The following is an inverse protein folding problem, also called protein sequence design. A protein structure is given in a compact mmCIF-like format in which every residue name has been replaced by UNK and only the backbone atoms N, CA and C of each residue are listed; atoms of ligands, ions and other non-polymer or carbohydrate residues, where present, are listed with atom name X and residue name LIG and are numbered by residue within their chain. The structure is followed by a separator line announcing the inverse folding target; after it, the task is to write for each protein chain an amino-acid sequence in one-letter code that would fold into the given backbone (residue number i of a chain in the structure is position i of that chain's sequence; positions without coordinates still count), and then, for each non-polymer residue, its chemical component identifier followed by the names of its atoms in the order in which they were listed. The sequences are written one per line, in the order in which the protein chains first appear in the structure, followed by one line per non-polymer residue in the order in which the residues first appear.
data_IF_798334318143
#
_entry.id   IF_798334318143
#
_cell.length_a   1.000
_cell.length_b   1.000
_cell.length_c   1.000
_cell.angle_alpha   90.00
_cell.angle_beta   90.00
_cell.angle_gamma   90.00
#
_symmetry.space_group_name_H-M   'P 1'
#
loop_
_entity.id
_entity.type
_entity.pdbx_description
1 polymer ?
#
# COMPACT_ATOMS: atom_id res chain seq x y z
N UNK A 1 -10.43 -19.47 1.53
CA UNK A 1 -11.27 -18.16 0.96
C UNK A 1 -11.50 -18.68 -0.21
N UNK A 2 -12.96 -17.85 -0.56
CA UNK A 2 -13.22 -18.30 -2.25
C UNK A 2 -13.23 -16.63 -2.43
N UNK A 3 -13.13 -16.71 -3.79
CA UNK A 3 -13.22 -14.82 -4.24
C UNK A 3 -14.47 -15.14 -5.48
N UNK A 4 -15.26 -13.60 -5.48
CA UNK A 4 -16.05 -13.78 -6.65
C UNK A 4 -15.17 -13.45 -7.50
N UNK A 5 -15.86 -13.55 -8.86
CA UNK A 5 -15.02 -12.66 -9.83
C UNK A 5 -15.18 -11.08 -10.43
N UNK A 6 -15.73 -10.61 -9.59
CA UNK A 6 -15.43 -9.04 -9.01
C UNK A 6 -14.64 -8.67 -8.09
N UNK A 7 -14.37 -9.59 -7.06
CA UNK A 7 -13.58 -9.47 -5.78
C UNK A 7 -11.82 -9.70 -6.17
N UNK A 8 -11.83 -10.89 -7.15
CA UNK A 8 -10.82 -11.24 -8.35
C UNK A 8 -10.02 -10.37 -8.72
N UNK A 9 -10.99 -9.77 -9.90
CA UNK A 9 -10.54 -8.54 -10.69
C UNK A 9 -9.92 -6.93 -9.72
N UNK A 10 -11.13 -6.83 -8.52
CA UNK A 10 -10.49 -5.61 -7.63
C UNK A 10 -8.99 -6.03 -7.02
N UNK A 11 -8.55 -7.08 -6.60
CA UNK A 11 -7.54 -7.60 -6.03
C UNK A 11 -6.70 -7.54 -7.16
N UNK A 12 -6.47 -7.91 -8.33
CA UNK A 12 -5.40 -7.70 -9.04
C UNK A 12 -5.41 -6.51 -9.85
N UNK A 13 -6.48 -5.41 -9.68
CA UNK A 13 -6.28 -3.66 -9.88
C UNK A 13 -5.28 -3.07 -8.75
N UNK A 14 -5.77 -4.06 -7.86
CA UNK A 14 -5.00 -2.96 -6.16
C UNK A 14 -3.49 -4.14 -6.39
N UNK A 15 -3.05 -5.19 -7.15
CA UNK A 15 -1.66 -5.85 -7.08
C UNK A 15 -0.79 -4.97 -7.68
N UNK A 16 -1.53 -4.61 -9.31
CA UNK A 16 -1.08 -3.49 -10.20
C UNK A 16 -0.15 -2.24 -9.51
N UNK A 17 -1.38 -1.62 -9.05
CA UNK A 17 -1.48 -0.64 -8.26
C UNK A 17 -0.27 -0.73 -7.36
N UNK A 18 0.10 -1.78 -6.53
CA UNK A 18 0.89 -1.71 -5.28
C UNK A 18 2.21 -2.26 -6.20
N UNK A 19 2.72 -2.89 -7.17
CA UNK A 19 3.45 -2.72 -8.48
C UNK A 19 4.06 -1.49 -8.80
N UNK A 20 3.14 -0.57 -8.91
CA UNK A 20 3.51 0.48 -9.44
C UNK A 20 3.86 1.49 -8.42
N UNK A 21 3.81 1.34 -7.45
CA UNK A 21 4.90 2.40 -6.19
C UNK A 21 5.71 1.27 -5.62
N UNK A 22 5.63 -0.15 -5.42
CA UNK A 22 7.04 -0.47 -5.36
C UNK A 22 8.13 -0.32 -6.48
N UNK A 23 7.68 0.17 -7.78
CA UNK A 23 8.39 0.75 -8.65
C UNK A 23 9.20 2.14 -8.38
N UNK A 24 8.30 2.89 -8.31
CA UNK A 24 8.35 4.25 -7.95
C UNK A 24 9.43 4.53 -6.68
N UNK A 25 8.72 4.03 -5.68
CA UNK A 25 9.98 4.16 -4.25
C UNK A 25 11.49 3.61 -4.90
N UNK A 26 11.52 2.75 -5.04
CA UNK A 26 12.47 2.02 -5.43
C UNK A 26 13.38 3.11 -6.58
N UNK A 27 12.51 3.56 -7.54
CA UNK A 27 12.94 4.71 -8.24
C UNK A 27 13.96 5.73 -7.50
N UNK A 28 12.74 6.03 -6.66
CA UNK A 28 13.03 7.49 -5.49
C UNK A 28 14.09 6.94 -4.83
N UNK A 29 14.49 6.13 -3.98
CA UNK A 29 15.49 5.56 -3.13
C UNK A 29 16.56 5.67 -3.93
N UNK A 30 16.73 5.73 -5.44
CA UNK A 30 18.11 5.89 -6.23
C UNK A 30 18.47 6.87 -6.39
N UNK A 31 17.39 7.91 -6.71
CA UNK A 31 17.66 9.38 -7.02
C UNK A 31 17.77 9.94 -5.63
N UNK A 32 17.40 10.10 -4.69
CA UNK A 32 17.79 11.07 -3.69
C UNK A 32 19.29 10.76 -3.30
N UNK A 33 19.74 12.25 -2.67
CA UNK A 33 20.93 12.68 -2.22
C UNK A 33 20.89 12.60 -0.96
N UNK A 34 19.69 13.21 -0.02
CA UNK A 34 19.79 12.80 1.31
C UNK A 34 19.51 11.14 1.98
N UNK A 35 20.33 10.49 2.83
CA UNK A 35 20.37 9.51 3.50
C UNK A 35 19.20 8.92 4.05
N UNK A 36 18.75 9.92 4.98
CA UNK A 36 17.34 9.31 5.39
C UNK A 36 16.22 9.46 4.47
N UNK A 37 16.48 10.30 3.61
CA UNK A 37 15.27 10.20 3.10
C UNK A 37 14.99 9.03 1.87
N UNK A 38 16.53 8.42 1.36
CA UNK A 38 16.95 7.52 1.21
C UNK A 38 16.23 6.01 1.69
N UNK A 39 16.48 6.16 2.99
CA UNK A 39 15.99 4.96 3.64
C UNK A 39 14.39 5.08 4.03
N UNK A 40 13.97 6.21 3.93
CA UNK A 40 12.27 6.28 4.07
C UNK A 40 12.02 5.98 2.57
N UNK A 41 12.31 5.78 1.70
CA UNK A 41 12.10 5.46 0.37
C UNK A 41 12.38 3.96 0.21
N UNK A 42 13.18 3.60 0.90
CA UNK A 42 13.14 2.00 0.66
C UNK A 42 12.77 1.45 1.92
N UNK A 43 12.45 2.06 2.80
CA UNK A 43 11.50 1.33 3.92
C UNK A 43 9.76 1.16 2.94
N UNK A 44 9.35 2.49 2.79
CA UNK A 44 8.18 2.59 2.35
C UNK A 44 8.01 1.56 0.73
N UNK A 45 9.29 1.38 -0.23
CA UNK A 45 8.75 0.74 -1.22
C UNK A 45 8.97 -0.84 -0.70
N UNK A 46 9.33 -0.94 0.50
CA UNK A 46 9.46 -2.70 1.18
C UNK A 46 7.92 -2.74 1.78
N UNK A 47 7.57 -1.90 2.52
CA UNK A 47 5.80 -1.83 2.95
C UNK A 47 4.98 -2.53 1.19
N UNK A 48 5.15 -1.79 0.46
CA UNK A 48 4.97 -2.03 -0.67
C UNK A 48 4.73 -3.36 -1.73
N UNK A 49 5.79 -3.91 -1.44
CA UNK A 49 6.06 -5.15 -1.64
C UNK A 49 5.58 -5.92 -0.85
N UNK A 50 5.30 -5.97 0.26
CA UNK A 50 4.76 -6.63 1.04
C UNK A 50 3.28 -6.52 0.79
N UNK A 51 2.74 -5.52 0.33
CA UNK A 51 1.32 -5.80 0.32
C UNK A 51 1.09 -6.20 -0.80
N UNK A 52 1.93 -6.17 -2.20
CA UNK A 52 2.15 -6.28 -3.56
C UNK A 52 2.00 -8.24 -3.19
N UNK A 53 3.07 -8.46 -2.30
CA UNK A 53 2.91 -10.05 -1.85
C UNK A 53 1.61 -10.57 -1.23
N UNK A 54 1.17 -9.68 -0.35
CA UNK A 54 0.31 -10.29 0.16
C UNK A 54 -1.66 -10.85 -0.67
N UNK A 55 -1.27 -9.27 -1.16
CA UNK A 55 -2.98 -9.55 -2.37
C UNK A 55 -2.51 -10.63 -3.67
N UNK A 56 -1.28 -11.37 -3.85
CA UNK A 56 -0.66 -12.71 -4.57
C UNK A 56 -1.25 -13.82 -3.56
N UNK A 57 -0.82 -13.62 -2.45
CA UNK A 57 -1.93 -14.65 -1.45
C UNK A 57 -2.95 -14.53 -1.15
N UNK A 58 -3.61 -13.67 -1.64
CA UNK A 58 -5.38 -13.55 -1.52
C UNK A 58 -5.79 -14.18 -2.63
N UNK A 59 -5.14 -13.73 -3.87
CA UNK A 59 -5.13 -14.67 -5.29
C UNK A 59 -5.59 -15.98 -5.32
N UNK A 60 -4.51 -16.65 -4.40
CA UNK A 60 -4.48 -18.25 -4.26
C UNK A 60 -5.55 -18.88 -3.90
N UNK A 61 -5.97 -17.46 -2.88
CA UNK A 61 -7.31 -18.37 -1.79
C UNK A 61 -6.00 -18.74 -0.47
N UNK A 62 -5.17 -18.08 -0.04
CA UNK A 62 -4.94 -17.56 0.78
C UNK A 62 -5.12 -16.76 1.94
N UNK A 63 -5.00 -16.73 3.14
CA UNK A 63 -4.70 -15.91 4.13
C UNK A 63 -3.71 -15.24 4.69
N UNK A 64 -2.97 -13.55 4.11
CA UNK A 64 -1.84 -13.59 4.12
C UNK A 64 -1.89 -13.15 5.98
N UNK A 65 -0.40 -13.36 6.22
CA UNK A 65 -0.26 -12.71 7.39
C UNK A 65 0.09 -11.09 7.48
N UNK A 66 -0.76 -10.44 8.14
CA UNK A 66 -0.38 -9.14 7.46
C UNK A 66 0.71 -8.35 8.90
N UNK A 67 1.11 -9.53 9.97
CA UNK A 67 1.75 -8.13 10.91
C UNK A 67 3.10 -7.44 10.52
N UNK A 68 3.94 -7.71 9.82
CA UNK A 68 4.81 -7.39 9.38
C UNK A 68 4.22 -5.86 8.99
N UNK A 69 3.38 -5.67 8.08
CA UNK A 69 2.48 -4.30 7.25
C UNK A 69 1.51 -4.01 8.45
N UNK A 70 1.02 -4.14 9.51
CA UNK A 70 0.18 -3.56 10.70
C UNK A 70 1.47 -2.85 11.56
N UNK A 71 2.62 -3.41 11.91
CA UNK A 71 3.90 -2.89 12.46
C UNK A 71 3.86 -1.34 12.05
N UNK A 72 4.07 -1.06 10.81
CA UNK A 72 4.32 0.14 10.38
C UNK A 72 3.32 1.19 9.81
N UNK A 73 1.84 0.68 10.59
CA UNK A 73 0.61 1.29 10.33
C UNK A 73 0.17 1.64 12.11
N UNK A 74 1.01 0.74 12.94
CA UNK A 74 1.25 1.29 14.23
C UNK A 74 0.63 2.67 15.41
N UNK A 75 -0.64 3.05 15.37
CA UNK A 75 -1.02 4.55 15.87
C UNK A 75 -1.70 5.21 15.09
N UNK A 76 -1.47 4.60 13.81
CA UNK A 76 -3.13 5.13 12.82
C UNK A 76 -4.07 4.51 12.92
N UNK A 77 -5.27 5.54 13.14
CA UNK A 77 -6.63 5.63 13.21
C UNK A 77 -7.59 5.58 11.93
N UNK A 78 -7.46 4.58 11.04
CA UNK A 78 -7.85 4.98 9.43
C UNK A 78 -9.23 5.98 9.71
N UNK A 79 -10.17 5.28 10.58
CA UNK A 79 -11.76 5.82 10.91
C UNK A 79 -11.45 7.40 10.20
N UNK A 80 -10.98 7.99 11.46
CA UNK A 80 -10.71 9.06 12.17
C UNK A 80 -10.72 10.32 10.47
N UNK A 81 -9.03 9.52 9.64
CA UNK A 81 -8.58 10.08 8.43
C UNK A 81 -9.87 10.15 7.60
N UNK A 82 -10.47 8.53 7.04
CA UNK A 82 -11.71 9.03 6.21
C UNK A 82 -13.13 9.72 6.81
N UNK A 83 -13.53 9.79 7.91
CA UNK A 83 -14.26 10.67 8.35
C UNK A 83 -14.12 11.99 8.14
N UNK A 84 -12.74 12.80 8.21
CA UNK A 84 -12.20 13.69 8.67
C UNK A 84 -12.41 14.51 6.50
N UNK A 85 -11.86 13.43 5.56
CA UNK A 85 -11.30 13.16 4.18
C UNK A 85 -12.73 13.38 3.39
N UNK A 86 -13.53 12.88 3.48
CA UNK A 86 -14.81 12.86 3.11
C UNK A 86 -15.31 14.28 3.32
N UNK A 87 -15.07 14.52 3.20
CA UNK A 87 -15.19 15.89 2.34
C UNK A 87 -14.85 16.20 2.18
N UNK A 88 -14.01 15.97 2.31
CA UNK A 88 -13.46 16.27 1.06
C UNK A 88 -13.03 17.02 0.97
N UNK A 89 -13.01 17.09 1.28
CA UNK A 89 -12.18 17.66 0.18
C UNK A 89 -12.43 17.42 -0.07
N UNK A 90 -11.57 17.74 0.31
CA UNK A 90 -11.69 17.85 -0.27
C UNK A 90 -11.03 17.63 -0.83
N UNK A 91 -11.66 18.55 0.22
CA UNK A 91 -10.57 18.65 -0.59
C UNK A 91 -10.16 18.94 -0.89
N UNK A 92 -10.42 18.55 -1.00
CA UNK A 92 -9.46 18.69 -1.29
C UNK A 92 -8.92 18.84 -2.27
N UNK A 93 -8.67 18.75 -1.77
CA UNK A 93 -8.21 18.98 -1.92
C UNK A 93 -7.61 18.75 -3.02
N UNK A 94 -7.38 18.04 -2.35
CA UNK A 94 -6.88 17.91 -2.60
C UNK A 94 -6.22 17.51 -3.26
N UNK A 95 -6.03 16.90 -2.95
CA UNK A 95 -5.45 16.75 -3.47
C UNK A 95 -5.13 16.37 -4.06
#
# INVERSE_FOLDING_TARGET
MQLTEQETNVIKDLQTQEKACVDKYRFYEQSAHDEELKNLFHRIGDEEQEHFDSLGMVLKGDVPNVSAARSGMEGYTPSESYAAGNNSEEKKHDL
#
